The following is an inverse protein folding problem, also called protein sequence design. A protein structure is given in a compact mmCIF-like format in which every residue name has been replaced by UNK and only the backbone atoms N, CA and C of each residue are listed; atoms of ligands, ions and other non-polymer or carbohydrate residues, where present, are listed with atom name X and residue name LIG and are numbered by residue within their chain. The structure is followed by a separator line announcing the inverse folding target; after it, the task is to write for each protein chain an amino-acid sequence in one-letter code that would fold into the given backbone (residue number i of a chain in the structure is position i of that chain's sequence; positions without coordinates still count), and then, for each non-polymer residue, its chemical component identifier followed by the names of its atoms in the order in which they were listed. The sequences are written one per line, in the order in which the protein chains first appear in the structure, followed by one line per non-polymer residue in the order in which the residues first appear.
data_IF_408682831496
#
_entry.id   IF_408682831496
#
_cell.length_a   1.000
_cell.length_b   1.000
_cell.length_c   1.000
_cell.angle_alpha   90.00
_cell.angle_beta   90.00
_cell.angle_gamma   90.00
#
_symmetry.space_group_name_H-M   'P 1'
#
loop_
_entity.id
_entity.type
_entity.pdbx_description
1 polymer ?
#
# COMPACT_ATOMS: atom_id res chain seq x y z
N UNK A 1 -13.63 -20.56 -4.95
CA UNK A 1 -12.34 -19.19 -5.02
C UNK A 1 -12.03 -18.78 -4.33
N UNK A 2 -10.85 -18.89 -3.87
CA UNK A 2 -10.11 -18.55 -3.00
C UNK A 2 -10.06 -16.79 -2.54
N UNK A 3 -10.70 -16.43 -1.80
CA UNK A 3 -10.11 -14.76 -1.57
C UNK A 3 -8.96 -14.78 -1.34
N UNK A 4 -8.10 -14.12 -2.00
CA UNK A 4 -6.89 -13.73 -2.35
C UNK A 4 -6.59 -12.82 -1.23
N UNK A 5 -5.58 -12.56 -0.29
CA UNK A 5 -5.25 -11.29 0.49
C UNK A 5 -5.39 -9.96 -0.32
N UNK A 6 -6.15 -8.92 0.29
CA UNK A 6 -5.84 -7.70 -0.32
C UNK A 6 -5.69 -6.96 1.16
N UNK A 7 -4.48 -5.69 0.52
CA UNK A 7 -3.99 -5.28 1.17
C UNK A 7 -5.56 -3.80 1.50
N UNK A 8 -5.79 -3.23 2.08
CA UNK A 8 -6.53 -2.11 2.25
C UNK A 8 -6.34 -0.96 3.19
N UNK A 9 -6.20 0.36 2.66
CA UNK A 9 -5.36 1.33 3.38
C UNK A 9 -6.99 2.38 3.66
N UNK A 10 -7.35 2.09 5.29
CA UNK A 10 -8.31 3.18 5.84
C UNK A 10 -7.15 4.14 6.03
N UNK A 11 -7.80 5.43 5.11
CA UNK A 11 -7.32 6.64 4.78
C UNK A 11 -7.24 7.73 6.28
N UNK A 12 -8.51 7.28 6.70
CA UNK A 12 -8.77 8.23 7.73
C UNK A 12 -7.94 7.91 9.46
N UNK A 13 -7.23 6.98 8.82
CA UNK A 13 -6.56 6.38 10.16
C UNK A 13 -5.21 6.64 9.76
N UNK A 14 -4.69 7.27 8.70
CA UNK A 14 -3.27 7.22 8.29
C UNK A 14 -2.84 8.76 8.68
N UNK A 15 -1.34 8.27 9.07
CA UNK A 15 -1.23 9.40 10.17
C UNK A 15 -0.32 9.93 9.30
N UNK A 16 -0.28 11.45 8.89
CA UNK A 16 0.02 12.34 7.75
C UNK A 16 1.21 12.98 8.24
N UNK A 17 2.37 12.40 8.88
CA UNK A 17 3.43 13.00 9.19
C UNK A 17 4.92 12.14 8.96
N UNK A 18 4.57 11.02 7.78
CA UNK A 18 5.39 10.79 7.44
C UNK A 18 5.30 9.79 6.03
N UNK A 19 6.36 9.16 4.83
CA UNK A 19 6.06 8.44 4.41
C UNK A 19 5.83 7.21 4.42
N UNK A 20 4.73 6.13 4.14
CA UNK A 20 4.35 4.78 4.35
C UNK A 20 5.79 3.96 4.03
N UNK A 21 6.22 2.89 5.57
CA UNK A 21 7.75 2.77 4.94
C UNK A 21 7.26 1.75 4.05
N UNK A 22 5.97 1.14 3.84
CA UNK A 22 5.82 -0.02 3.18
C UNK A 22 5.86 -0.03 1.61
N UNK A 23 6.39 1.25 1.01
CA UNK A 23 6.61 1.49 -0.33
C UNK A 23 7.89 0.93 -0.54
N UNK A 24 8.84 1.24 0.33
CA UNK A 24 10.15 0.52 0.03
C UNK A 24 10.16 -1.02 0.37
N UNK A 25 8.96 -1.59 1.16
CA UNK A 25 9.28 -2.81 1.37
C UNK A 25 8.48 -3.47 0.28
N UNK A 26 7.99 -3.01 -0.44
CA UNK A 26 7.27 -3.84 -1.21
C UNK A 26 7.89 -4.16 -2.71
N UNK A 27 8.20 -5.17 -3.30
CA UNK A 27 9.37 -5.65 -4.53
C UNK A 27 8.87 -5.20 -5.67
N UNK A 28 7.45 -5.07 -6.07
CA UNK A 28 7.33 -4.92 -7.19
C UNK A 28 6.48 -3.22 -7.56
N UNK A 29 6.89 -2.66 -6.22
CA UNK A 29 6.71 -1.37 -6.44
C UNK A 29 5.04 -0.93 -6.42
N UNK A 30 4.35 -1.86 -6.47
CA UNK A 30 3.09 -2.01 -5.93
C UNK A 30 2.54 -0.40 -5.34
N UNK A 31 3.11 -0.20 -3.90
CA UNK A 31 2.77 0.67 -3.10
C UNK A 31 3.12 2.04 -3.17
N UNK A 32 2.31 3.33 -3.79
CA UNK A 32 3.01 4.88 -3.70
C UNK A 32 2.59 5.81 -3.00
N UNK A 33 2.54 6.79 -3.04
CA UNK A 33 2.76 7.92 -1.84
C UNK A 33 3.13 8.87 -2.28
N UNK A 34 1.87 10.52 -2.33
CA UNK A 34 2.39 12.04 -2.75
C UNK A 34 2.38 12.42 -1.03
N UNK A 35 3.62 13.35 -1.28
CA UNK A 35 3.71 13.93 -0.07
C UNK A 35 3.49 13.11 1.45
N UNK A 36 2.86 13.47 2.27
CA UNK A 36 2.84 12.35 3.43
C UNK A 36 0.84 11.86 3.56
N UNK A 37 0.18 11.93 2.52
CA UNK A 37 -0.84 11.55 2.24
C UNK A 37 -0.83 9.87 2.52
N UNK A 38 -2.12 9.15 2.50
CA UNK A 38 -1.82 7.70 2.65
C UNK A 38 -1.88 7.25 1.45
N UNK A 39 -0.80 6.13 1.57
CA UNK A 39 -0.32 5.10 0.33
C UNK A 39 -1.44 4.90 -0.63
N UNK A 40 -1.54 4.75 -1.78
CA UNK A 40 -2.42 3.96 -2.64
C UNK A 40 -1.41 2.72 -2.65
N UNK A 41 -2.39 1.48 -3.21
CA UNK A 41 -1.62 0.38 -4.07
C UNK A 41 -2.72 0.18 -5.14
N UNK A 42 -1.70 -0.19 -6.41
CA UNK A 42 -1.91 -1.05 -7.45
C UNK A 42 -2.20 -1.69 -7.11
N UNK A 43 -3.69 -2.63 -7.58
CA UNK A 43 -3.43 -4.24 -7.24
C UNK A 43 -3.18 -4.71 -8.73
N UNK A 44 -2.99 -4.14 -10.09
CA UNK A 44 -2.49 -4.59 -11.09
C UNK A 44 -1.14 -5.23 -10.69
N UNK A 45 -0.39 -4.60 -10.06
CA UNK A 45 0.85 -4.63 -10.08
C UNK A 45 1.30 -5.20 -8.73
N UNK A 46 0.82 -5.36 -7.82
CA UNK A 46 0.24 -6.29 -6.48
C UNK A 46 0.35 -7.85 -7.02
N UNK A 47 1.50 -8.47 -6.27
CA UNK A 47 1.53 -10.13 -6.17
C UNK A 47 1.50 -10.87 -4.70
N UNK A 48 0.58 -9.94 -4.24
CA UNK A 48 0.24 -10.65 -2.79
C UNK A 48 1.41 -11.12 -1.74
N UNK A 49 2.26 -10.11 -1.45
CA UNK A 49 3.78 -11.70 -1.18
C UNK A 49 3.32 -11.71 0.70
N UNK A 50 2.49 -11.21 0.82
CA UNK A 50 2.01 -11.11 2.55
C UNK A 50 0.65 -11.52 2.80
#
# INVERSE_FOLDING_TARGET
MSMGKRLNVIVERYPKNHKCPAMAMCPVGAISQVGFNAPVVNEDKCIKCG
#
